data_IF_228911628055
#
_entry.id   IF_228911628055
#
_cell.length_a   1.000
_cell.length_b   1.000
_cell.length_c   1.000
_cell.angle_alpha   90.00
_cell.angle_beta   90.00
_cell.angle_gamma   90.00
#
_symmetry.space_group_name_H-M   'P 1'
#
loop_
_entity.id
_entity.type
_entity.pdbx_description
1 polymer ?
#
# COMPACT_ATOMS: atom_id res chain seq x y z
N UNK A 1 -1.77 19.84 -8.71
CA UNK A 1 -2.27 18.63 -7.97
C UNK A 1 -1.04 18.71 -6.82
N UNK A 2 -1.62 19.35 -5.87
CA UNK A 2 -0.76 19.74 -4.84
C UNK A 2 -1.01 18.21 -3.75
N UNK A 3 0.51 17.48 -2.91
CA UNK A 3 0.43 16.62 -2.52
C UNK A 3 0.51 15.52 -3.16
N UNK A 4 0.24 14.96 -4.45
CA UNK A 4 0.31 14.04 -5.74
C UNK A 4 1.33 13.92 -6.31
N UNK A 5 2.36 12.67 -5.71
CA UNK A 5 3.43 12.55 -6.30
C UNK A 5 3.50 11.54 -7.42
N UNK A 6 4.18 12.08 -8.55
CA UNK A 6 3.89 10.46 -9.82
C UNK A 6 5.52 9.22 -9.45
N UNK A 7 4.81 8.33 -9.14
CA UNK A 7 6.12 7.16 -8.72
C UNK A 7 5.98 6.16 -9.71
N UNK A 8 5.61 6.84 -11.17
CA UNK A 8 5.57 5.44 -12.43
C UNK A 8 4.38 5.18 -13.06
N UNK A 9 4.52 4.14 -13.94
CA UNK A 9 3.41 3.34 -15.00
C UNK A 9 2.74 2.92 -14.03
N UNK A 10 1.36 2.44 -14.57
CA UNK A 10 0.82 1.26 -13.92
C UNK A 10 1.78 -0.15 -14.38
N UNK A 11 1.89 -0.38 -15.81
CA UNK A 11 2.79 -1.17 -15.99
C UNK A 11 4.60 -1.80 -15.52
N UNK A 12 4.81 -0.73 -14.24
CA UNK A 12 5.61 -1.12 -14.04
C UNK A 12 5.72 -2.28 -12.47
N UNK A 13 4.24 -2.49 -12.30
CA UNK A 13 3.95 -3.66 -11.49
C UNK A 13 3.24 -4.64 -11.84
N UNK A 14 4.01 -5.67 -11.98
CA UNK A 14 3.02 -6.91 -12.71
C UNK A 14 1.54 -7.09 -11.60
N UNK A 15 0.43 -7.59 -12.27
CA UNK A 15 -0.75 -8.00 -11.83
C UNK A 15 -0.44 -8.91 -10.41
N UNK A 16 -1.27 -8.42 -9.68
CA UNK A 16 -1.04 -8.98 -8.34
C UNK A 16 0.46 -8.98 -7.52
N UNK A 17 0.93 -7.77 -8.15
CA UNK A 17 2.41 -7.48 -8.00
C UNK A 17 2.26 -6.57 -6.33
N UNK A 18 3.85 -6.14 -6.29
CA UNK A 18 4.07 -4.87 -5.24
C UNK A 18 5.20 -3.87 -5.92
N UNK A 19 5.03 -3.13 -5.27
CA UNK A 19 6.42 -2.42 -5.45
C UNK A 19 6.33 -1.37 -4.11
N UNK A 20 7.76 -1.48 -3.87
CA UNK A 20 8.45 -0.46 -2.72
C UNK A 20 8.94 1.18 -2.84
N UNK A 21 8.26 1.90 -2.20
CA UNK A 21 8.16 3.36 -2.65
C UNK A 21 9.04 4.18 -1.79
N UNK A 22 10.52 4.46 -1.81
CA UNK A 22 11.14 4.85 -0.68
C UNK A 22 10.98 6.40 -0.98
N UNK A 23 11.51 7.36 0.21
CA UNK A 23 12.04 8.62 0.20
C UNK A 23 11.26 9.64 0.83
N UNK A 24 9.84 9.17 0.95
CA UNK A 24 8.74 9.82 1.51
C UNK A 24 8.32 9.93 3.34
N UNK A 25 9.40 9.03 3.91
CA UNK A 25 9.37 8.73 5.24
C UNK A 25 9.35 7.51 5.30
N UNK A 26 8.60 6.86 6.00
CA UNK A 26 8.51 5.43 6.01
C UNK A 26 8.42 4.48 4.42
N UNK A 27 8.72 3.74 4.27
CA UNK A 27 8.50 3.00 3.24
C UNK A 27 6.82 2.71 2.66
N UNK A 28 6.89 3.26 1.39
CA UNK A 28 5.26 2.89 1.59
C UNK A 28 5.28 1.83 0.42
N UNK A 29 4.03 0.44 0.38
CA UNK A 29 3.89 -0.68 -0.74
C UNK A 29 3.01 -0.26 -1.41
N UNK A 30 3.09 0.10 -2.71
CA UNK A 30 1.54 -0.05 -3.85
C UNK A 30 1.77 -1.35 -4.56
N UNK A 31 0.56 -1.92 -4.28
CA UNK A 31 0.00 -3.10 -4.75
C UNK A 31 -0.99 -2.90 -5.87
N UNK A 32 -0.73 -3.53 -6.77
CA UNK A 32 -2.07 -4.17 -8.13
C UNK A 32 -2.01 -5.35 -7.83
N UNK A 33 -4.04 -5.24 -8.14
CA UNK A 33 -4.52 -6.48 -8.31
C UNK A 33 -5.04 -6.69 -9.35
N UNK A 34 -5.12 -8.26 -9.66
CA UNK A 34 -5.66 -9.00 -10.61
C UNK A 34 -6.60 -8.02 -11.37
N UNK A 35 -7.46 -7.10 -11.17
CA UNK A 35 -8.44 -6.57 -12.27
C UNK A 35 -7.55 -4.85 -12.16
N UNK A 36 -6.45 -4.79 -12.09
CA UNK A 36 -5.56 -3.68 -12.33
C UNK A 36 -6.31 -2.48 -11.70
N UNK A 37 -6.64 -2.52 -10.24
CA UNK A 37 -6.73 -1.61 -9.10
C UNK A 37 -5.58 -1.78 -8.12
N UNK A 38 -5.65 -0.39 -8.58
CA UNK A 38 -4.00 0.09 -7.56
C UNK A 38 -4.62 0.35 -5.83
N UNK A 39 -4.00 0.13 -5.04
CA UNK A 39 -4.12 0.08 -3.86
C UNK A 39 -2.38 0.87 -2.77
N UNK A 40 -2.20 1.51 -1.69
CA UNK A 40 -1.18 1.83 -1.35
C UNK A 40 -1.45 2.02 0.20
N UNK A 41 -0.39 0.99 0.92
CA UNK A 41 -0.23 1.01 2.68
C UNK A 41 1.05 1.68 2.42
N UNK A 42 1.06 1.89 4.31
CA UNK A 42 2.37 1.95 4.58
C UNK A 42 3.00 0.53 4.57
N UNK A 43 4.54 0.14 4.24
CA UNK A 43 5.01 -1.45 4.03
C UNK A 43 5.35 -1.68 5.36
N UNK A 44 4.37 -2.14 6.22
CA UNK A 44 4.78 -2.53 7.71
C UNK A 44 3.31 -3.43 8.22
N UNK A 45 3.53 -4.16 8.32
CA UNK A 45 2.57 -5.13 8.79
C UNK A 45 1.91 -4.87 10.10
N UNK A 46 1.13 -4.67 10.51
CA UNK A 46 0.53 -4.58 11.86
C UNK A 46 0.82 -5.11 12.76
N UNK A 47 0.78 -6.57 12.48
CA UNK A 47 1.98 -7.61 13.38
C UNK A 47 3.44 -7.22 14.30
N UNK A 48 4.29 -7.18 13.28
CA UNK A 48 5.63 -7.40 13.75
C UNK A 48 6.39 -6.50 12.54
N UNK A 49 5.83 -5.65 11.59
CA UNK A 49 5.97 -4.97 11.13
C UNK A 49 6.62 -5.64 9.90
N UNK A 50 6.31 -6.34 9.13
CA UNK A 50 6.96 -6.98 7.93
C UNK A 50 6.45 -6.41 7.26
N UNK A 51 7.22 -6.76 5.97
CA UNK A 51 7.13 -5.75 4.49
C UNK A 51 6.31 -6.18 3.55
N UNK A 52 5.45 -5.60 3.95
CA UNK A 52 3.67 -6.35 3.61
C UNK A 52 4.00 -5.94 1.50
N UNK A 53 5.19 -5.36 1.46
CA UNK A 53 5.50 -5.45 -0.21
C UNK A 53 5.89 -6.58 -0.76
N UNK A 54 6.01 -7.89 0.27
CA UNK A 54 6.66 -8.81 0.17
C UNK A 54 5.79 -9.64 0.07
N UNK A 55 4.37 -9.73 0.25
CA UNK A 55 3.15 -10.62 0.79
C UNK A 55 2.65 -10.71 -0.81
N UNK A 56 1.30 -11.55 -0.49
CA UNK A 56 1.08 -11.91 -1.76
C UNK A 56 -0.56 -11.41 -1.74
N UNK A 57 -0.54 -10.99 -2.80
CA UNK A 57 -2.13 -10.11 -3.30
C UNK A 57 -3.51 -11.13 -3.20
N UNK A 58 -4.46 -10.48 -2.62
CA UNK A 58 -5.49 -11.68 -2.99
C UNK A 58 -6.93 -10.85 -2.73
N UNK A 59 -7.20 -11.08 -3.86
CA UNK A 59 -8.62 -10.19 -4.42
C UNK A 59 -7.95 -8.81 -3.71
N UNK A 60 -8.54 -7.86 -2.64
CA UNK A 60 -8.26 -6.51 -2.42
C UNK A 60 -7.73 -6.54 -0.91
N UNK A 61 -6.90 -7.26 -0.69
CA UNK A 61 -5.78 -7.40 0.41
C UNK A 61 -4.30 -8.44 -0.31
N UNK A 62 -3.77 -8.18 1.38
CA UNK A 62 -2.27 -8.58 1.22
C UNK A 62 -2.31 -9.55 2.55
N UNK A 63 -1.40 -10.91 2.05
CA UNK A 63 -0.96 -11.60 2.92
C UNK A 63 0.24 -11.24 3.35
N UNK A 64 0.72 -10.92 4.78
CA UNK A 64 1.74 -10.76 5.49
C UNK A 64 2.85 -11.82 5.21
N UNK A 65 4.23 -11.72 4.80
CA UNK A 65 4.41 -12.70 4.57
C UNK A 65 5.64 -13.45 5.64
N UNK A 66 5.46 -12.89 7.02
CA UNK A 66 6.12 -13.22 8.00
C UNK A 66 5.20 -14.61 8.81
N UNK A 67 3.67 -13.90 8.81
CA UNK A 67 2.76 -15.26 9.55
C UNK A 67 1.41 -15.21 8.72
N UNK A 68 1.34 -14.69 7.49
CA UNK A 68 0.17 -14.75 6.64
C UNK A 68 -1.35 -13.87 7.49
N UNK A 69 -0.87 -12.87 8.12
CA UNK A 69 -1.84 -11.61 8.39
C UNK A 69 -2.29 -11.04 7.05
N UNK A 70 -3.78 -11.25 6.96
CA UNK A 70 -4.43 -10.55 5.82
C UNK A 70 -4.58 -9.13 6.22
N UNK A 71 -4.08 -8.18 5.09
CA UNK A 71 -4.65 -7.06 5.58
C UNK A 71 -5.35 -6.17 4.30
N UNK A 72 -6.19 -5.76 4.41
CA UNK A 72 -6.91 -4.96 3.28
C UNK A 72 -6.39 -3.56 3.09
N UNK A 73 -7.00 -3.68 1.86
CA UNK A 73 -5.89 -2.52 1.02
C UNK A 73 -7.02 -1.11 1.29
N UNK A 74 -8.43 -1.39 1.31
CA UNK A 74 -9.24 -0.39 1.53
C UNK A 74 -8.90 0.42 3.17
N UNK A 75 -8.74 -0.16 4.00
CA UNK A 75 -9.00 0.33 5.03
C UNK A 75 -7.61 0.20 5.95
N UNK A 76 -6.59 -0.78 5.55
CA UNK A 76 -5.13 -1.02 5.90
C UNK A 76 -5.51 -1.93 7.66
N UNK A 77 -6.45 -2.01 7.78
CA UNK A 77 -6.87 -2.91 8.74
C UNK A 77 -6.83 -4.81 8.55
N UNK A 78 -6.17 -5.52 9.57
CA UNK A 78 -6.28 -7.10 9.56
C UNK A 78 -7.27 -7.62 9.76
N UNK A 79 -7.73 -8.99 8.86
CA UNK A 79 -8.40 -9.30 8.96
C UNK A 79 -8.77 -10.09 9.97
N UNK A 80 -9.83 -10.34 11.11
CA UNK A 80 -10.48 -11.00 11.77
C UNK A 80 -10.02 -12.57 11.70
N UNK A 81 -8.85 -13.30 12.78
CA UNK A 81 -8.91 -12.63 14.54
C UNK A 81 -8.33 -11.27 14.73
N UNK A 82 -7.39 -11.69 13.43
CA UNK A 82 -6.27 -10.76 13.91
C UNK A 82 -6.60 -9.15 13.99
N UNK A 83 -6.11 -8.31 14.87
CA UNK A 83 -6.37 -6.70 15.20
C UNK A 83 -5.07 -6.25 14.98
N UNK A 84 -5.38 -4.65 14.43
CA UNK A 84 -4.44 -3.90 13.97
C UNK A 84 -4.47 -3.36 12.69
N UNK A 85 -3.62 -2.65 12.69
CA UNK A 85 -4.10 -2.14 11.04
C UNK A 85 -2.68 -1.17 10.75
N UNK A 86 -2.52 -0.67 9.43
CA UNK A 86 -1.98 -0.02 8.88
C UNK A 86 -1.91 0.93 7.99
N UNK A 87 -1.22 2.28 7.94
CA UNK A 87 -1.74 3.33 7.04
C UNK A 87 -2.12 2.81 5.69
N UNK A 88 -3.08 3.89 5.39
CA UNK A 88 -3.17 3.89 3.77
C UNK A 88 -2.74 5.09 2.86
N UNK A 89 -2.30 4.81 2.40
CA UNK A 89 -1.99 5.58 1.31
C UNK A 89 -3.09 6.63 -0.14
N UNK A 90 -3.65 7.31 0.03
CA UNK A 90 -4.40 7.73 -1.07
C UNK A 90 -3.78 7.67 -2.12
N UNK A 91 -4.11 7.23 -3.51
CA UNK A 91 -3.35 6.78 -4.57
C UNK A 91 -4.70 6.61 -6.02
N UNK A 92 -4.12 7.26 -6.83
CA UNK A 92 -4.79 7.29 -8.13
C UNK A 92 -4.23 6.62 -9.39
N UNK A 93 -4.81 7.22 -10.51
CA UNK A 93 -4.15 6.63 -11.85
C UNK A 93 -4.82 7.41 -12.69
N UNK A 94 -3.26 7.99 -13.51
CA UNK A 94 -4.30 9.01 -14.30
C UNK A 94 -3.31 8.92 -16.01
N UNK A 95 -3.88 8.67 -17.28
CA UNK A 95 -3.17 8.61 -18.13
C UNK A 95 -1.83 7.35 -17.99
N UNK A 96 -2.55 6.51 -17.28
CA UNK A 96 -1.49 5.24 -17.27
C UNK A 96 -0.82 5.42 -16.09
N UNK A 97 0.00 6.17 -15.28
CA UNK A 97 0.77 6.50 -14.19
C UNK A 97 0.15 6.89 -12.79
N UNK A 98 0.76 5.92 -12.06
CA UNK A 98 0.52 6.08 -10.51
C UNK A 98 0.65 7.40 -9.76
N UNK A 99 0.03 7.73 -8.94
CA UNK A 99 0.38 9.20 -8.18
C UNK A 99 0.02 8.70 -6.44
N UNK A 100 0.62 9.19 -5.87
CA UNK A 100 0.42 8.83 -4.46
C UNK A 100 0.22 10.37 -4.02
N UNK A 101 -0.27 10.40 -2.75
CA UNK A 101 -0.76 11.43 -2.05
C UNK A 101 -0.29 11.82 -0.61
N UNK A 102 1.10 11.89 -0.64
CA UNK A 102 1.95 12.42 0.74
C UNK A 102 1.36 13.39 1.53
N UNK A 103 1.34 12.36 2.90
CA UNK A 103 0.80 13.49 3.96
C UNK A 103 1.48 14.63 4.25
N UNK A 104 1.31 16.21 4.45
CA UNK A 104 2.15 16.74 4.84
C UNK A 104 2.68 16.09 6.15
N UNK A 105 3.70 17.05 7.05
CA UNK A 105 4.64 17.14 8.23
C UNK A 105 2.98 17.56 9.52
N UNK A 106 2.39 18.48 8.70
CA UNK A 106 1.48 18.55 9.96
C UNK A 106 -0.06 17.59 9.98
N UNK A 107 0.03 17.01 9.27
CA UNK A 107 -0.80 15.76 9.39
C UNK A 107 -0.23 14.70 10.63
N UNK A 108 0.49 14.93 11.27
CA UNK A 108 1.50 13.63 11.48
C UNK A 108 1.20 13.95 13.01
N UNK A 109 0.42 15.06 13.24
CA UNK A 109 0.36 15.50 14.40
C UNK A 109 -0.94 15.46 15.47
N UNK A 110 -1.68 14.98 14.24
CA UNK A 110 -3.34 14.05 14.84
C UNK A 110 -3.14 13.11 15.72
#
# INVERSE_FOLDING_TARGET
MEGWIEIGDLADIPPRGARRVRGFGPPIAVFRTATDEIFALLDRCPHKGGPLSEGIVQGCAVACPLHGWVVQFDSGEAEAPDEGSTGVVPVKIEAGRIWLHMPSPESCDR
#
